data_IF_079765094490
#
_entry.id   IF_079765094490
#
_cell.length_a   1.000
_cell.length_b   1.000
_cell.length_c   1.000
_cell.angle_alpha   90.00
_cell.angle_beta   90.00
_cell.angle_gamma   90.00
#
_symmetry.space_group_name_H-M   'P 1'
#
loop_
_entity.id
_entity.type
_entity.pdbx_description
1 polymer ?
#
# COMPACT_ATOMS: atom_id res chain seq x y z
N UNK A 1 30.27 9.84 -2.79
CA UNK A 1 30.74 11.22 -2.30
C UNK A 1 30.44 11.12 -0.82
N UNK A 2 31.63 11.12 0.24
CA UNK A 2 31.32 11.26 1.77
C UNK A 2 30.36 12.49 1.65
N UNK A 3 28.99 12.73 1.79
CA UNK A 3 28.42 13.96 2.25
C UNK A 3 28.83 14.65 3.35
N UNK A 4 29.38 16.33 3.32
CA UNK A 4 29.49 16.98 4.61
C UNK A 4 28.05 16.95 5.08
N UNK A 5 28.02 17.90 5.95
CA UNK A 5 26.97 17.69 6.98
C UNK A 5 26.88 19.40 6.32
N UNK A 6 25.45 20.19 6.88
CA UNK A 6 25.66 21.24 6.65
C UNK A 6 26.72 22.49 6.66
N UNK A 7 26.61 22.06 8.32
CA UNK A 7 26.91 23.34 9.12
C UNK A 7 28.81 23.57 8.76
N UNK A 8 28.92 22.36 8.23
CA UNK A 8 30.33 21.74 8.38
C UNK A 8 30.72 22.56 6.90
N UNK A 9 29.82 22.88 5.56
CA UNK A 9 30.04 23.12 4.46
C UNK A 9 29.71 25.13 4.14
N UNK A 10 28.45 25.42 5.63
CA UNK A 10 28.76 26.65 6.28
C UNK A 10 29.91 27.29 6.21
N UNK A 11 30.93 26.45 7.23
CA UNK A 11 32.27 27.20 7.87
C UNK A 11 32.73 26.92 6.68
N UNK A 12 32.86 26.40 5.66
CA UNK A 12 34.20 26.37 4.48
C UNK A 12 33.41 27.86 3.64
N UNK A 13 32.42 27.75 3.78
CA UNK A 13 32.17 29.12 3.09
C UNK A 13 32.79 30.27 3.80
N UNK A 14 32.14 30.61 4.60
CA UNK A 14 32.26 31.88 5.34
C UNK A 14 33.58 31.67 5.31
N UNK A 15 34.58 30.95 5.81
CA UNK A 15 36.45 30.80 6.15
C UNK A 15 36.94 31.27 4.49
N UNK A 16 36.43 30.54 3.44
CA UNK A 16 36.63 31.07 2.22
C UNK A 16 36.21 32.29 1.99
N UNK A 17 35.22 33.25 2.45
CA UNK A 17 35.00 34.00 2.21
C UNK A 17 35.84 34.98 2.61
N UNK A 18 36.05 34.73 4.06
CA UNK A 18 37.25 35.50 4.91
C UNK A 18 38.72 36.08 4.19
N UNK A 19 39.00 34.53 3.81
CA UNK A 19 40.50 34.35 3.52
C UNK A 19 40.66 34.40 2.05
N UNK A 20 40.34 35.14 0.79
CA UNK A 20 39.82 35.57 -0.05
C UNK A 20 40.47 33.99 -0.79
N UNK A 21 39.69 33.14 -1.07
CA UNK A 21 39.83 31.80 -1.40
C UNK A 21 41.47 30.71 -1.19
N UNK A 22 41.84 31.31 -0.17
CA UNK A 22 43.03 30.89 0.40
C UNK A 22 42.84 29.48 1.23
N UNK A 23 42.84 28.56 0.03
CA UNK A 23 42.49 27.09 0.91
C UNK A 23 43.27 26.45 2.25
N UNK A 24 44.72 27.59 2.09
CA UNK A 24 45.57 26.92 3.40
C UNK A 24 44.84 27.60 4.70
N UNK A 25 44.56 29.00 4.54
CA UNK A 25 43.99 29.74 5.87
C UNK A 25 42.87 28.98 6.30
N UNK A 26 41.94 28.24 5.50
CA UNK A 26 40.78 27.64 5.92
C UNK A 26 40.80 26.55 6.48
N UNK A 27 42.30 25.55 6.23
CA UNK A 27 43.00 24.60 6.73
C UNK A 27 43.16 24.97 8.34
N UNK A 28 43.77 25.65 8.47
CA UNK A 28 44.51 25.97 9.69
C UNK A 28 43.10 26.45 10.67
N UNK A 29 42.16 27.33 10.12
CA UNK A 29 40.95 27.66 10.87
C UNK A 29 40.08 26.16 10.98
N UNK A 30 40.14 25.38 10.48
CA UNK A 30 39.49 24.12 11.00
C UNK A 30 40.16 23.06 11.52
N UNK A 31 41.30 23.34 11.49
CA UNK A 31 41.86 22.48 12.66
C UNK A 31 41.84 23.54 14.19
N UNK A 32 42.18 24.57 14.22
CA UNK A 32 41.14 25.69 15.15
C UNK A 32 39.85 24.64 15.66
N UNK A 33 39.19 24.49 15.39
CA UNK A 33 37.59 24.95 15.69
C UNK A 33 37.17 23.29 15.74
N UNK A 34 37.78 22.37 14.63
CA UNK A 34 37.11 21.20 14.36
C UNK A 34 38.15 20.25 15.07
N UNK A 35 39.72 20.61 15.83
CA UNK A 35 40.86 19.80 16.43
C UNK A 35 41.05 18.42 15.85
N UNK A 36 41.01 18.69 14.42
CA UNK A 36 40.99 17.25 13.43
C UNK A 36 41.46 17.99 12.22
N UNK A 37 42.33 16.25 11.65
CA UNK A 37 43.09 16.66 10.26
C UNK A 37 42.26 16.32 8.96
N UNK A 38 41.27 15.81 9.27
CA UNK A 38 40.05 15.56 8.16
C UNK A 38 39.14 16.02 7.53
N UNK A 39 40.05 17.37 6.89
CA UNK A 39 39.37 18.39 5.55
C UNK A 39 38.91 18.01 4.53
N UNK A 40 38.31 18.62 4.66
CA UNK A 40 37.56 18.44 2.52
C UNK A 40 39.08 18.31 1.76
N UNK A 41 39.12 18.12 0.69
CA UNK A 41 39.63 17.85 -0.38
C UNK A 41 39.62 19.38 -0.96
N UNK A 42 40.74 20.09 -1.61
CA UNK A 42 41.22 21.66 -1.95
C UNK A 42 40.32 22.10 -3.29
N UNK A 43 40.03 20.37 -3.44
CA UNK A 43 38.91 20.56 -4.76
C UNK A 43 37.22 20.57 -4.32
N UNK A 44 37.08 20.10 -3.56
CA UNK A 44 35.74 19.93 -2.77
C UNK A 44 35.46 21.41 -2.13
N UNK A 45 36.36 21.99 -1.25
CA UNK A 45 36.27 23.18 -0.73
C UNK A 45 35.86 24.60 -1.63
N UNK A 46 36.43 24.71 -2.43
CA UNK A 46 36.30 25.13 -4.08
C UNK A 46 35.50 25.17 -4.75
N UNK A 47 34.91 23.76 -4.88
CA UNK A 47 33.93 23.61 -5.44
C UNK A 47 32.46 24.29 -4.92
N UNK A 48 32.70 24.17 -3.33
CA UNK A 48 31.80 25.04 -2.59
C UNK A 48 31.15 26.10 -2.31
N UNK A 49 32.52 26.64 -2.29
CA UNK A 49 32.48 28.48 -2.38
C UNK A 49 32.10 28.78 -4.03
N UNK A 50 32.71 28.14 -5.11
CA UNK A 50 32.12 28.58 -6.38
C UNK A 50 30.52 28.36 -6.70
N UNK A 51 29.94 27.06 -6.01
CA UNK A 51 28.94 27.11 -5.72
C UNK A 51 27.69 28.03 -5.35
N UNK A 52 28.76 28.41 -3.92
CA UNK A 52 27.70 28.70 -3.24
C UNK A 52 27.37 30.88 -3.94
N UNK A 53 28.86 31.28 -4.36
CA UNK A 53 29.02 32.27 -5.43
C UNK A 53 28.07 32.43 -6.49
N UNK A 54 27.67 31.18 -6.95
CA UNK A 54 26.65 31.12 -8.19
C UNK A 54 25.00 31.14 -8.02
N UNK A 55 24.60 30.34 -6.74
CA UNK A 55 23.13 30.09 -6.31
C UNK A 55 23.21 30.78 -5.03
N UNK A 56 24.03 31.11 -4.42
CA UNK A 56 23.77 31.95 -3.05
C UNK A 56 23.32 30.78 -2.20
N UNK A 57 23.19 29.35 -2.23
CA UNK A 57 22.99 28.47 -1.24
C UNK A 57 23.79 27.72 -0.92
N UNK A 58 23.98 26.76 -0.03
CA UNK A 58 24.85 25.88 0.66
C UNK A 58 23.75 24.26 0.82
N UNK A 59 22.57 24.61 1.09
CA UNK A 59 21.99 22.92 0.70
C UNK A 59 21.73 22.52 -0.13
N UNK A 60 21.69 21.40 -0.75
CA UNK A 60 21.92 20.48 -1.99
C UNK A 60 21.59 20.81 -2.80
N UNK A 61 21.79 20.46 -4.31
CA UNK A 61 21.11 20.82 -5.69
C UNK A 61 20.13 19.74 -5.47
N UNK A 62 18.65 19.91 -5.03
CA UNK A 62 17.32 19.13 -4.85
C UNK A 62 17.11 18.49 -6.67
N UNK A 63 17.17 20.00 -7.41
CA UNK A 63 16.77 19.63 -8.53
C UNK A 63 17.63 18.46 -9.69
N UNK A 64 18.86 18.60 -9.71
CA UNK A 64 19.45 17.38 -10.12
C UNK A 64 18.96 16.11 -9.80
N UNK A 65 18.62 15.55 -8.26
CA UNK A 65 18.50 14.80 -8.38
C UNK A 65 17.29 14.11 -8.67
N UNK A 66 15.87 15.21 -8.61
CA UNK A 66 14.30 14.92 -9.38
C UNK A 66 14.67 14.78 -10.70
N UNK A 67 15.47 15.28 -11.73
CA UNK A 67 15.34 15.19 -13.23
C UNK A 67 15.90 13.70 -13.55
N UNK A 68 16.95 13.38 -12.27
CA UNK A 68 17.67 12.10 -12.56
C UNK A 68 16.51 10.99 -12.07
N UNK A 69 15.74 10.92 -11.35
CA UNK A 69 14.67 9.90 -11.10
C UNK A 69 13.34 10.36 -11.33
N UNK A 70 12.95 10.93 -12.18
CA UNK A 70 12.10 11.44 -12.69
C UNK A 70 12.06 10.13 -13.92
N UNK A 71 11.26 9.59 -13.57
CA UNK A 71 10.74 7.79 -13.97
C UNK A 71 10.39 8.02 -15.18
N UNK A 72 10.61 6.59 -16.14
CA UNK A 72 9.90 6.49 -17.30
C UNK A 72 8.20 6.31 -16.66
N UNK A 73 7.84 6.55 -15.91
CA UNK A 73 6.59 6.79 -15.62
C UNK A 73 5.73 7.71 -16.44
N UNK A 74 5.32 8.24 -17.86
CA UNK A 74 4.67 8.90 -18.07
C UNK A 74 3.16 9.17 -17.79
N UNK A 75 2.50 10.32 -17.13
CA UNK A 75 0.81 9.92 -16.61
C UNK A 75 0.25 9.38 -17.64
N UNK A 76 0.59 9.02 -19.42
CA UNK A 76 -0.32 8.26 -20.03
C UNK A 76 -0.52 6.75 -19.77
N UNK A 77 0.98 6.56 -19.25
CA UNK A 77 1.31 4.88 -19.11
C UNK A 77 0.72 4.50 -17.61
N UNK A 78 0.64 5.44 -16.62
CA UNK A 78 -0.45 5.08 -15.47
C UNK A 78 -2.17 5.06 -15.98
N UNK A 79 -2.20 5.79 -16.62
CA UNK A 79 -3.82 5.84 -17.46
C UNK A 79 -3.79 4.36 -17.93
N UNK A 80 -2.99 3.98 -18.64
CA UNK A 80 -3.08 2.93 -19.60
C UNK A 80 -3.14 1.19 -18.46
N UNK A 81 -2.27 1.59 -17.54
CA UNK A 81 -1.80 0.64 -16.34
C UNK A 81 -3.63 0.40 -15.38
N UNK A 82 -4.06 1.45 -15.03
CA UNK A 82 -5.11 1.65 -14.47
C UNK A 82 -6.74 1.33 -15.30
N UNK A 83 -6.52 1.61 -16.47
CA UNK A 83 -7.76 1.13 -17.60
C UNK A 83 -7.43 -0.48 -17.61
N UNK A 84 -6.75 -1.21 -17.50
CA UNK A 84 -5.76 -2.71 -17.55
C UNK A 84 -6.54 -3.28 -16.64
N UNK A 85 -6.12 -2.96 -15.43
CA UNK A 85 -6.84 -2.90 -14.17
C UNK A 85 -8.42 -3.05 -13.34
N UNK A 86 -8.89 -2.15 -13.77
CA UNK A 86 -9.56 -2.15 -14.14
C UNK A 86 -10.96 -3.23 -15.69
N UNK A 87 -10.51 -3.25 -15.89
CA UNK A 87 -10.97 -4.29 -16.95
C UNK A 87 -10.62 -5.99 -16.33
N UNK A 88 -9.32 -5.95 -15.77
CA UNK A 88 -8.68 -7.40 -15.79
C UNK A 88 -7.93 -7.87 -14.47
N UNK A 89 -8.96 -7.15 -13.18
CA UNK A 89 -8.52 -7.44 -11.99
C UNK A 89 -7.71 -8.54 -11.23
N UNK A 90 -7.75 -9.40 -11.61
CA UNK A 90 -7.59 -10.88 -11.64
C UNK A 90 -5.82 -11.67 -12.44
N UNK A 91 -5.36 -10.60 -13.32
CA UNK A 91 -4.65 -10.89 -14.10
C UNK A 91 -3.04 -10.94 -13.08
N UNK A 92 -2.47 -11.83 -13.54
CA UNK A 92 -1.11 -11.10 -12.55
C UNK A 92 0.03 -10.14 -13.20
N UNK A 93 0.76 -9.64 -12.14
CA UNK A 93 1.22 -8.43 -12.71
C UNK A 93 2.44 -9.24 -13.77
N UNK A 94 2.85 -10.23 -13.94
CA UNK A 94 3.94 -10.82 -14.84
C UNK A 94 3.17 -10.84 -16.62
N UNK A 95 1.99 -11.35 -16.43
CA UNK A 95 1.04 -11.48 -17.76
C UNK A 95 0.79 -9.60 -17.92
N UNK A 96 0.77 -8.89 -17.02
CA UNK A 96 0.42 -7.93 -17.50
C UNK A 96 1.01 -6.53 -18.19
N UNK A 97 2.57 -7.27 -17.14
CA UNK A 97 3.46 -6.41 -18.54
C UNK A 97 4.19 -7.02 -19.60
N UNK A 98 3.97 -8.60 -19.85
CA UNK A 98 3.99 -8.90 -21.16
C UNK A 98 2.97 -8.09 -22.20
N UNK A 99 1.70 -8.12 -21.73
CA UNK A 99 0.66 -7.87 -22.77
C UNK A 99 0.23 -6.24 -23.00
N UNK A 100 0.89 -5.21 -21.74
CA UNK A 100 1.30 -3.90 -22.06
C UNK A 100 2.80 -3.49 -22.65
N UNK A 101 3.43 -4.46 -22.93
CA UNK A 101 5.17 -4.70 -23.40
C UNK A 101 6.08 -3.55 -22.20
N UNK A 102 5.39 -3.46 -21.37
CA UNK A 102 6.16 -3.05 -19.58
C UNK A 102 6.97 -3.64 -19.54
N UNK A 103 7.95 -3.11 -19.20
CA UNK A 103 9.18 -4.22 -18.32
C UNK A 103 8.42 -4.44 -16.91
N UNK A 104 8.56 -5.48 -16.07
CA UNK A 104 7.91 -5.88 -14.37
C UNK A 104 8.01 -4.91 -13.42
N UNK A 105 9.67 -4.66 -13.47
CA UNK A 105 9.67 -3.91 -12.24
C UNK A 105 9.74 -2.35 -12.25
N UNK A 106 9.09 -1.91 -14.09
CA UNK A 106 8.92 -0.89 -14.15
C UNK A 106 7.11 -0.45 -14.03
N UNK A 107 6.36 -1.67 -14.39
CA UNK A 107 4.97 -1.74 -13.77
C UNK A 107 4.43 -1.55 -12.04
N UNK A 108 5.59 -2.92 -11.75
CA UNK A 108 5.76 -2.81 -10.40
C UNK A 108 5.61 -1.29 -9.71
N UNK A 109 6.07 -0.44 -10.28
CA UNK A 109 6.22 1.12 -10.03
C UNK A 109 5.15 2.05 -9.76
N UNK A 110 4.50 1.50 -11.12
CA UNK A 110 3.17 2.35 -11.68
C UNK A 110 2.60 1.90 -10.68
N UNK A 111 1.89 0.72 -10.62
CA UNK A 111 1.04 0.14 -9.54
C UNK A 111 1.13 0.38 -7.77
N UNK A 112 2.72 0.71 -7.48
CA UNK A 112 2.41 1.29 -5.92
C UNK A 112 2.17 2.88 -5.83
N UNK A 113 3.09 3.22 -7.57
CA UNK A 113 2.24 4.89 -7.34
C UNK A 113 0.60 4.98 -7.60
N UNK A 114 -0.03 4.19 -8.20
CA UNK A 114 -1.60 3.98 -8.42
C UNK A 114 -2.41 3.50 -6.99
N UNK A 115 -1.61 3.05 -6.26
CA UNK A 115 -2.41 2.28 -4.78
C UNK A 115 -2.51 0.95 -4.72
N UNK A 116 -2.37 0.18 -6.21
CA UNK A 116 -2.81 -0.50 -6.45
C UNK A 116 -2.59 -2.31 -5.83
N UNK A 117 -3.15 -2.53 -5.36
CA UNK A 117 -3.00 -3.55 -3.95
C UNK A 117 -3.52 -5.30 -4.46
N UNK A 118 -2.83 -6.29 -4.46
CA UNK A 118 -3.24 -7.64 -4.92
C UNK A 118 -5.06 -7.75 -4.12
N UNK A 119 -5.29 -8.28 -4.71
CA UNK A 119 -6.94 -8.16 -4.40
C UNK A 119 -6.94 -10.05 -3.22
N UNK A 120 -7.06 -10.46 -2.04
CA UNK A 120 -7.05 -11.81 -1.65
C UNK A 120 -7.81 -12.08 -2.00
N UNK A 121 -8.40 -12.94 -2.91
CA UNK A 121 -9.77 -13.52 -3.23
C UNK A 121 -9.88 -14.53 -1.77
N UNK A 122 -11.27 -14.12 -1.51
CA UNK A 122 -11.44 -15.13 -0.66
C UNK A 122 -12.65 -16.24 -1.37
N UNK A 123 -11.96 -17.01 -1.01
CA UNK A 123 -13.24 -18.62 -1.38
C UNK A 123 -14.25 -19.03 -0.46
N UNK A 124 -15.34 -17.77 -0.93
CA UNK A 124 -16.67 -17.98 -0.18
C UNK A 124 -17.62 -19.37 -1.12
N UNK A 125 -18.34 -19.77 -0.03
CA UNK A 125 -19.49 -20.79 -0.35
C UNK A 125 -20.15 -20.47 -1.79
N UNK A 126 -20.26 -20.55 -3.10
CA UNK A 126 -20.67 -20.26 -4.07
C UNK A 126 -22.23 -19.89 -3.95
N UNK A 127 -22.44 -18.50 -3.84
CA UNK A 127 -23.75 -18.15 -3.79
C UNK A 127 -24.60 -18.52 -5.41
N UNK A 128 -26.01 -18.68 -4.92
CA UNK A 128 -26.85 -18.87 -5.82
C UNK A 128 -27.80 -17.79 -6.09
N UNK A 129 -28.22 -17.40 -7.09
CA UNK A 129 -28.75 -16.07 -7.60
C UNK A 129 -30.44 -16.03 -6.56
N UNK A 130 -30.97 -17.33 -6.10
CA UNK A 130 -31.97 -16.93 -5.46
C UNK A 130 -31.57 -17.10 -3.88
N UNK A 131 -30.10 -17.46 -3.44
CA UNK A 131 -29.61 -17.15 -2.00
C UNK A 131 -29.32 -15.55 -1.78
N UNK A 132 -28.62 -15.23 -2.74
CA UNK A 132 -28.64 -13.39 -3.45
C UNK A 132 -30.05 -12.74 -2.72
N UNK A 133 -31.13 -13.09 -3.86
CA UNK A 133 -32.40 -12.44 -3.59
C UNK A 133 -32.52 -12.64 -2.18
N UNK A 134 -32.35 -13.90 -1.71
CA UNK A 134 -33.27 -13.88 -0.21
C UNK A 134 -32.23 -13.20 0.74
N UNK A 135 -31.31 -13.18 0.50
CA UNK A 135 -30.31 -12.19 1.62
C UNK A 135 -30.70 -10.85 1.03
N UNK A 136 -30.87 -10.09 0.17
CA UNK A 136 -31.06 -8.81 -0.27
C UNK A 136 -32.40 -8.44 0.54
N UNK A 137 -33.19 -9.33 0.43
CA UNK A 137 -34.97 -8.94 0.76
C UNK A 137 -34.97 -8.99 2.42
N UNK A 138 -34.01 -9.79 3.23
CA UNK A 138 -33.73 -9.86 4.52
C UNK A 138 -32.79 -8.77 4.83
N UNK A 139 -32.02 -8.03 4.17
CA UNK A 139 -31.25 -7.07 4.55
C UNK A 139 -32.15 -6.27 4.53
N UNK A 140 -33.07 -5.76 3.53
CA UNK A 140 -33.66 -4.73 3.40
C UNK A 140 -35.14 -4.72 4.47
N UNK A 141 -35.45 -5.47 5.12
CA UNK A 141 -36.59 -6.01 6.18
C UNK A 141 -35.94 -5.72 7.39
N UNK A 142 -34.34 -5.90 7.37
CA UNK A 142 -34.11 -5.57 8.76
C UNK A 142 -33.72 -3.81 8.81
N UNK A 143 -33.18 -3.21 7.75
CA UNK A 143 -32.76 -1.44 7.70
C UNK A 143 -34.21 -1.32 7.96
N UNK A 144 -35.21 -1.63 7.22
CA UNK A 144 -37.18 -0.74 8.00
C UNK A 144 -37.56 -1.10 9.14
N UNK A 145 -36.87 -2.16 9.96
CA UNK A 145 -37.63 -2.22 11.20
C UNK A 145 -36.62 -1.91 12.02
N UNK A 146 -35.24 -1.20 11.54
CA UNK A 146 -34.16 -0.53 12.40
C UNK A 146 -34.41 0.93 12.62
N UNK A 147 -34.90 1.45 11.30
CA UNK A 147 -35.24 2.70 11.10
C UNK A 147 -36.73 2.88 11.54
N UNK A 148 -37.73 2.31 11.60
CA UNK A 148 -38.75 2.25 12.20
C UNK A 148 -38.82 2.24 13.84
N UNK A 149 -37.59 1.45 14.23
CA UNK A 149 -37.19 1.20 15.88
C UNK A 149 -38.03 0.67 16.36
N UNK A 150 -38.47 -1.05 15.25
CA UNK A 150 -39.19 -1.65 16.15
C UNK A 150 -37.81 -2.66 16.79
N UNK A 151 -36.86 -2.79 15.90
CA UNK A 151 -35.52 -3.81 16.55
C UNK A 151 -34.54 -2.30 17.10
N UNK A 152 -33.90 -2.86 18.03
CA UNK A 152 -32.87 -1.99 18.73
C UNK A 152 -31.37 -2.61 18.44
N UNK A 153 -30.31 -2.26 17.62
CA UNK A 153 -29.17 -2.91 17.80
C UNK A 153 -28.41 -3.26 19.19
N UNK A 154 -29.26 -2.71 20.31
CA UNK A 154 -28.12 -2.52 21.84
C UNK A 154 -28.80 -4.20 22.28
N UNK A 155 -29.99 -4.34 21.73
CA UNK A 155 -30.75 -5.34 22.16
C UNK A 155 -30.24 -6.86 21.29
N UNK A 156 -29.71 -6.75 20.85
CA UNK A 156 -29.72 -8.03 19.88
C UNK A 156 -28.52 -9.09 20.11
N UNK A 157 -28.50 -10.19 20.32
CA UNK A 157 -27.70 -11.10 21.18
C UNK A 157 -27.39 -12.19 19.61
N UNK A 158 -26.03 -12.48 19.64
CA UNK A 158 -25.80 -13.37 18.66
C UNK A 158 -24.94 -14.68 19.34
N UNK A 159 -25.45 -15.76 18.37
CA UNK A 159 -24.41 -16.91 19.16
C UNK A 159 -24.00 -17.67 17.60
N UNK A 160 -23.12 -18.40 17.31
CA UNK A 160 -22.71 -19.41 16.50
C UNK A 160 -21.87 -20.58 17.40
N UNK A 161 -21.45 -21.62 16.71
CA UNK A 161 -21.04 -22.70 17.10
C UNK A 161 -19.67 -23.22 16.57
N UNK A 162 -18.43 -22.82 17.24
CA UNK A 162 -17.61 -23.62 16.66
C UNK A 162 -16.68 -24.97 16.58
N UNK A 163 -16.13 -25.87 15.87
CA UNK A 163 -15.37 -26.99 15.95
C UNK A 163 -13.69 -26.40 16.58
N UNK A 164 -13.56 -26.84 18.06
CA UNK A 164 -12.47 -26.54 18.32
C UNK A 164 -11.04 -27.80 18.67
N UNK A 165 -10.46 -27.83 17.82
CA UNK A 165 -9.60 -29.18 17.36
C UNK A 165 -8.68 -28.79 18.13
N UNK A 166 -8.03 -29.35 18.88
CA UNK A 166 -6.86 -29.62 19.85
C UNK A 166 -5.72 -30.81 19.10
N UNK A 167 -4.55 -30.36 18.24
CA UNK A 167 -3.36 -30.35 17.64
C UNK A 167 -2.86 -30.01 16.28
N UNK A 168 -3.08 -28.92 16.51
CA UNK A 168 -2.41 -28.41 14.93
C UNK A 168 -1.40 -27.33 15.46
N UNK A 169 -0.33 -26.91 14.67
CA UNK A 169 0.40 -25.95 15.04
C UNK A 169 0.29 -25.13 14.12
N UNK A 170 -0.81 -24.49 14.16
CA UNK A 170 -1.29 -23.40 12.75
C UNK A 170 -1.52 -21.82 13.97
N UNK A 171 0.12 -21.15 13.21
CA UNK A 171 0.38 -19.80 13.77
C UNK A 171 -1.42 -19.01 13.52
N UNK A 172 -2.22 -18.40 15.27
CA UNK A 172 -3.52 -17.69 14.77
C UNK A 172 -4.52 -18.14 15.49
N UNK A 173 -4.01 -18.38 16.94
CA UNK A 173 -5.16 -18.43 18.10
C UNK A 173 -4.23 -17.88 19.34
N UNK A 174 -4.44 -16.40 19.61
CA UNK A 174 -4.67 -15.58 20.89
C UNK A 174 -5.97 -16.20 21.37
N UNK A 175 -5.99 -17.33 21.91
CA UNK A 175 -7.04 -17.64 22.90
C UNK A 175 -6.26 -17.73 24.01
N UNK A 176 -5.96 -17.18 25.08
CA UNK A 176 -5.31 -16.91 26.33
C UNK A 176 -6.39 -17.70 27.74
N UNK A 177 -6.92 -18.69 27.49
CA UNK A 177 -7.64 -19.55 28.50
C UNK A 177 -6.66 -20.34 30.11
N UNK A 178 -6.92 -19.74 31.15
CA UNK A 178 -5.70 -20.21 32.20
C UNK A 178 -5.60 -22.05 31.86
N UNK A 179 -4.27 -22.10 32.52
CA UNK A 179 -3.64 -23.19 33.58
C UNK A 179 -3.51 -24.54 32.61
N UNK A 180 -2.35 -24.36 32.04
CA UNK A 180 -1.47 -25.48 31.42
C UNK A 180 -0.98 -26.43 32.63
N UNK A 181 -1.51 -28.05 32.62
CA UNK A 181 -0.81 -29.22 32.97
C UNK A 181 -0.57 -29.75 31.56
N UNK A 182 0.92 -29.90 31.17
CA UNK A 182 1.45 -30.73 30.48
C UNK A 182 0.64 -32.18 29.90
N UNK A 183 0.49 -32.88 29.05
CA UNK A 183 -0.12 -34.43 28.80
C UNK A 183 0.50 -34.82 27.49
N UNK A 184 1.37 -35.71 27.61
CA UNK A 184 0.90 -36.90 26.98
C UNK A 184 1.09 -36.85 25.42
N UNK A 185 1.84 -37.44 24.75
CA UNK A 185 2.21 -38.41 22.90
C UNK A 185 0.88 -38.72 22.92
N UNK A 186 -0.20 -38.45 22.13
CA UNK A 186 -1.11 -39.10 21.60
C UNK A 186 -1.24 -39.04 19.74
N UNK A 187 -0.66 -40.36 19.63
CA UNK A 187 -0.96 -40.71 17.64
C UNK A 187 -2.33 -40.90 17.82
N UNK A 188 -3.51 -39.95 17.40
CA UNK A 188 -4.71 -40.19 16.64
C UNK A 188 -4.95 -40.54 15.50
N UNK A 189 -5.77 -41.18 14.96
CA UNK A 189 -5.37 -41.48 13.68
C UNK A 189 -7.11 -40.41 13.57
N UNK A 190 -7.11 -40.45 11.82
CA UNK A 190 -7.85 -39.05 11.18
C UNK A 190 -9.32 -39.92 11.26
N UNK A 191 -10.39 -39.07 11.44
CA UNK A 191 -11.57 -38.98 11.67
C UNK A 191 -11.96 -39.22 10.13
N UNK A 192 -13.31 -39.78 9.56
CA UNK A 192 -13.47 -39.47 7.82
C UNK A 192 -14.53 -38.47 7.97
N UNK A 193 -14.87 -38.36 6.66
CA UNK A 193 -15.27 -36.92 6.43
C UNK A 193 -17.02 -36.65 6.36
N UNK A 194 -17.61 -36.30 7.51
CA UNK A 194 -19.22 -36.57 6.86
C UNK A 194 -19.50 -34.74 7.39
N UNK A 195 -19.54 -33.55 6.25
CA UNK A 195 -20.11 -32.71 6.17
C UNK A 195 -21.54 -32.49 7.14
N UNK A 196 -21.13 -30.99 7.81
CA UNK A 196 -22.70 -30.23 8.07
C UNK A 196 -21.92 -28.68 7.64
N UNK A 197 -22.92 -28.52 6.92
CA UNK A 197 -23.11 -26.96 6.57
C UNK A 197 -23.46 -26.22 7.53
N UNK A 198 -22.73 -24.69 7.78
CA UNK A 198 -23.87 -23.44 8.77
C UNK A 198 -23.61 -22.49 8.25
N UNK A 199 -24.61 -21.76 8.05
CA UNK A 199 -25.14 -20.36 7.16
C UNK A 199 -24.84 -19.61 8.30
N UNK A 200 -24.89 -18.25 8.29
CA UNK A 200 -24.69 -17.18 8.94
C UNK A 200 -22.99 -17.02 9.35
N UNK A 201 -22.57 -16.00 7.91
CA UNK A 201 -21.53 -14.99 7.79
C UNK A 201 -21.64 -14.12 7.40
N UNK A 202 -22.61 -13.53 7.31
CA UNK A 202 -23.16 -12.15 5.91
C UNK A 202 -23.71 -11.06 6.37
N UNK A 203 -23.70 -10.88 8.11
CA UNK A 203 -24.18 -9.45 8.46
C UNK A 203 -23.14 -8.78 9.10
N UNK A 204 -21.29 -9.39 9.44
CA UNK A 204 -20.21 -8.97 9.54
C UNK A 204 -19.68 -8.59 8.32
N UNK A 205 -19.99 -8.84 7.28
CA UNK A 205 -18.90 -8.64 6.12
C UNK A 205 -19.60 -7.25 5.39
N UNK A 206 -21.20 -6.92 5.50
CA UNK A 206 -21.82 -5.85 4.81
C UNK A 206 -21.31 -4.56 5.76
N UNK A 207 -21.24 -4.38 6.59
CA UNK A 207 -20.83 -3.24 7.84
C UNK A 207 -19.28 -3.06 7.57
N UNK A 208 -18.69 -3.37 7.12
CA UNK A 208 -17.29 -3.40 6.66
C UNK A 208 -16.90 -2.82 5.51
N UNK A 209 -17.85 -3.33 4.82
CA UNK A 209 -18.35 -3.13 3.26
C UNK A 209 -18.86 -1.51 3.05
N UNK A 210 -19.69 -1.08 4.09
CA UNK A 210 -20.54 0.13 3.81
C UNK A 210 -19.65 1.22 4.63
N UNK A 211 -18.75 0.75 5.01
CA UNK A 211 -17.62 1.65 5.75
C UNK A 211 -16.36 1.76 4.62
N UNK A 212 -16.53 0.75 3.82
CA UNK A 212 -15.62 0.88 2.49
C UNK A 212 -16.04 2.12 1.49
N UNK A 213 -17.37 1.76 1.37
CA UNK A 213 -17.87 2.00 -0.13
C UNK A 213 -18.34 3.88 0.51
N UNK A 214 -18.42 4.25 2.09
CA UNK A 214 -18.52 5.66 2.51
C UNK A 214 -17.20 6.27 2.36
N UNK A 215 -15.89 5.39 2.54
CA UNK A 215 -14.23 6.14 2.05
C UNK A 215 -14.11 6.12 0.85
N UNK A 216 -14.70 5.47 -0.42
CA UNK A 216 -14.39 5.76 -1.95
C UNK A 216 -15.59 6.77 -2.22
N UNK A 217 -16.72 6.93 -1.57
CA UNK A 217 -17.75 8.03 -2.32
C UNK A 217 -16.68 9.41 -1.91
N UNK A 218 -16.10 9.52 -0.95
CA UNK A 218 -15.63 10.89 -0.87
C UNK A 218 -13.97 11.40 -1.60
N UNK A 219 -13.84 9.97 -2.66
CA UNK A 219 -12.86 10.63 -4.15
C UNK A 219 -13.58 10.40 -5.13
N UNK A 220 -14.89 10.35 -5.09
CA UNK A 220 -15.22 9.67 -6.80
C UNK A 220 -16.13 11.23 -7.01
N UNK A 221 -15.96 12.42 -7.03
CA UNK A 221 -16.39 13.23 -8.09
C UNK A 221 -15.62 13.42 -9.07
N UNK A 222 -16.13 12.72 -10.04
CA UNK A 222 -15.55 12.84 -11.82
C UNK A 222 -15.92 11.64 -12.67
N UNK A 223 -17.31 12.31 -13.42
CA UNK A 223 -17.99 12.03 -14.57
C UNK A 223 -18.01 10.61 -14.96
N UNK A 224 -19.29 10.75 -14.93
CA UNK A 224 -20.66 9.89 -15.47
C UNK A 224 -20.20 9.48 -17.17
N UNK A 225 -20.12 8.56 -17.79
CA UNK A 225 -19.81 8.18 -18.92
C UNK A 225 -21.35 7.98 -19.60
N UNK A 226 -22.18 8.27 -20.38
CA UNK A 226 -23.30 7.51 -21.40
C UNK A 226 -23.50 6.05 -21.09
N UNK A 227 -24.45 5.45 -21.42
CA UNK A 227 -24.16 3.86 -21.42
C UNK A 227 -23.87 3.60 -23.34
N UNK A 228 -23.52 2.14 -23.36
CA UNK A 228 -23.38 1.87 -24.67
C UNK A 228 -24.45 0.98 -24.90
N UNK A 229 -25.28 1.46 -25.82
CA UNK A 229 -26.02 0.47 -26.43
C UNK A 229 -25.40 -1.38 -26.99
N UNK A 230 -26.56 -2.04 -26.77
CA UNK A 230 -26.68 -3.22 -27.34
C UNK A 230 -26.13 -3.69 -29.02
N UNK A 231 -24.94 -4.41 -29.79
CA UNK A 231 -24.91 -4.58 -30.83
C UNK A 231 -24.82 -6.08 -30.98
N UNK A 232 -25.19 -6.71 -31.85
CA UNK A 232 -25.64 -8.45 -31.77
C UNK A 232 -24.44 -9.15 -32.30
N UNK A 233 -23.86 -10.43 -31.86
CA UNK A 233 -23.53 -11.41 -32.18
C UNK A 233 -23.90 -11.78 -33.63
N UNK A 234 -22.27 -11.97 -34.57
CA UNK A 234 -22.60 -12.41 -35.78
C UNK A 234 -21.72 -13.89 -35.96
N UNK A 235 -21.98 -14.86 -35.97
CA UNK A 235 -21.34 -16.24 -36.00
C UNK A 235 -20.67 -16.58 -37.29
N UNK A 236 -19.46 -17.01 -37.00
CA UNK A 236 -18.39 -17.67 -37.78
C UNK A 236 -19.00 -19.20 -38.39
N UNK A 237 -18.78 -19.04 -39.44
CA UNK A 237 -18.55 -20.33 -40.18
C UNK A 237 -17.43 -20.61 -40.19
#
# INVERSE_FOLDING_TARGET
MNKYSTDVRVFIVLQMARCDENVKAVQRAWQEKFHNKNWPNKRTMARLYAKFKRTGSVEDDKKAMATATATVVTDGAKQVVDDFFAADPTRSVRRAAEMLGIKHTSLQRIMKELELSPYKIQVTQPLNEDHTQRRSEFAQLMLEKLQTGEIDVKKIWFSDEVLLHFGWPSEQTELSLLGQRKAGDYCCPKPPPEKISCVVCNILAWCIWLYFHRWNSKRGELQKVPGRGVHPFSSWS
#
